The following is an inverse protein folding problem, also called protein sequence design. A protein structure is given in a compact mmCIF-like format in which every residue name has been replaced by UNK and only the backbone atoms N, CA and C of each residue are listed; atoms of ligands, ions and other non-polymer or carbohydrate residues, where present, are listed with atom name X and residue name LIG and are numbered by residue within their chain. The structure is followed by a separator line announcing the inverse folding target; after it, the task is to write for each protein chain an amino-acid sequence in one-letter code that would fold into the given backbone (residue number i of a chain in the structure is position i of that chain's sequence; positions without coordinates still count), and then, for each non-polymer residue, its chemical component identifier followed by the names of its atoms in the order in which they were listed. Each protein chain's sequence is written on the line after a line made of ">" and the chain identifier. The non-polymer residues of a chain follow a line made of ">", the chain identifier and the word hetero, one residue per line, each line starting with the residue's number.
data_IF_812008247120
#
_entry.id   IF_812008247120
#
_cell.length_a   1.000
_cell.length_b   1.000
_cell.length_c   1.000
_cell.angle_alpha   90.00
_cell.angle_beta   90.00
_cell.angle_gamma   90.00
#
_symmetry.space_group_name_H-M   'P 1'
#
loop_
_entity.id
_entity.type
_entity.pdbx_description
1 polymer ?
#
# COMPACT_ATOMS: atom_id res chain seq x y z
N UNK A 1 -5.60 -20.51 -1.94
CA UNK A 1 -5.80 -19.16 -1.30
C UNK A 1 -7.65 -19.16 -0.88
N UNK A 2 -7.03 -18.74 0.85
CA UNK A 2 -8.12 -18.98 1.46
C UNK A 2 -9.54 -18.09 0.84
N UNK A 3 -10.68 -18.64 1.40
CA UNK A 3 -12.91 -18.38 0.52
C UNK A 3 -12.58 -16.93 0.65
N UNK A 4 -12.19 -16.51 1.38
CA UNK A 4 -12.10 -14.54 1.88
C UNK A 4 -11.64 -14.04 1.23
N UNK A 5 -9.81 -14.73 0.81
CA UNK A 5 -9.08 -13.58 -0.30
C UNK A 5 -9.33 -13.58 -1.48
N UNK A 6 -9.90 -14.93 -2.09
CA UNK A 6 -10.57 -15.15 -3.41
C UNK A 6 -11.58 -14.41 -3.61
N UNK A 7 -12.65 -13.89 -2.24
CA UNK A 7 -13.75 -13.07 -2.29
C UNK A 7 -12.97 -11.64 -2.96
N UNK A 8 -12.61 -11.46 -1.85
CA UNK A 8 -11.75 -9.87 -1.75
C UNK A 8 -10.97 -9.41 -3.27
N UNK A 9 -10.60 -10.24 -3.70
CA UNK A 9 -9.69 -10.28 -5.18
C UNK A 9 -10.51 -10.23 -6.18
N UNK A 10 -12.07 -10.90 -6.25
CA UNK A 10 -13.15 -11.03 -6.85
C UNK A 10 -14.00 -9.32 -6.86
N UNK A 11 -14.30 -8.84 -5.50
CA UNK A 11 -15.09 -7.78 -5.65
C UNK A 11 -13.80 -6.82 -6.22
N UNK A 12 -12.58 -6.65 -6.04
CA UNK A 12 -11.65 -6.00 -6.31
C UNK A 12 -11.25 -5.68 -7.51
N UNK A 13 -11.52 -6.96 -8.43
CA UNK A 13 -11.42 -6.78 -9.99
C UNK A 13 -12.72 -6.41 -10.57
N UNK A 14 -13.98 -6.75 -9.95
CA UNK A 14 -15.60 -6.46 -10.32
C UNK A 14 -15.45 -4.79 -10.17
N UNK A 15 -14.88 -4.19 -9.21
CA UNK A 15 -14.97 -2.51 -8.91
C UNK A 15 -13.95 -1.92 -9.66
N UNK A 16 -12.58 -2.29 -10.33
CA UNK A 16 -11.74 -2.14 -11.21
C UNK A 16 -12.37 -2.40 -12.85
N UNK A 17 -12.87 -3.28 -12.94
CA UNK A 17 -12.96 -3.03 -14.22
C UNK A 17 -14.80 -2.02 -14.44
N UNK A 18 -15.75 -2.23 -13.12
CA UNK A 18 -16.67 -1.23 -13.43
C UNK A 18 -16.48 0.22 -13.83
N UNK A 19 -14.93 0.76 -12.76
CA UNK A 19 -14.47 2.31 -12.90
C UNK A 19 -13.90 2.50 -14.27
N UNK A 20 -12.89 1.68 -14.72
CA UNK A 20 -12.42 1.62 -16.06
C UNK A 20 -13.41 1.83 -17.15
N UNK A 21 -15.00 1.19 -17.44
CA UNK A 21 -15.89 0.95 -18.17
C UNK A 21 -16.33 2.19 -18.02
N UNK A 22 -16.53 2.84 -16.81
CA UNK A 22 -17.16 4.26 -16.90
C UNK A 22 -16.65 4.93 -17.44
N UNK A 23 -15.33 5.20 -17.12
CA UNK A 23 -14.71 6.44 -17.26
C UNK A 23 -14.41 6.33 -19.34
N UNK A 24 -14.16 4.90 -19.86
CA UNK A 24 -13.82 4.62 -20.76
C UNK A 24 -15.54 4.97 -21.88
N UNK A 25 -16.33 4.64 -21.14
CA UNK A 25 -17.57 4.99 -21.98
C UNK A 25 -17.92 6.84 -21.67
N UNK A 26 -17.97 7.68 -20.61
CA UNK A 26 -18.26 8.85 -20.49
C UNK A 26 -17.03 10.25 -20.60
N UNK A 27 -16.26 9.40 -19.37
CA UNK A 27 -14.76 10.71 -19.65
C UNK A 27 -14.18 10.59 -18.03
N UNK A 28 -13.16 10.67 -18.09
CA UNK A 28 -12.76 10.76 -16.58
C UNK A 28 -13.53 11.74 -15.24
N UNK A 29 -14.28 12.89 -15.70
CA UNK A 29 -14.66 13.39 -14.50
C UNK A 29 -15.99 12.94 -13.90
N UNK A 30 -16.17 11.45 -14.79
CA UNK A 30 -17.44 10.38 -13.99
C UNK A 30 -17.00 10.35 -13.14
N UNK A 31 -15.47 9.17 -13.05
CA UNK A 31 -14.87 8.35 -12.00
C UNK A 31 -13.96 9.40 -11.19
N UNK A 32 -13.30 10.49 -11.48
CA UNK A 32 -12.93 11.26 -10.78
C UNK A 32 -13.25 11.39 -9.27
N UNK A 33 -14.08 11.95 -8.98
CA UNK A 33 -14.85 11.60 -7.55
C UNK A 33 -14.39 10.56 -6.81
N UNK A 34 -14.79 9.33 -7.28
CA UNK A 34 -14.02 8.27 -6.97
C UNK A 34 -12.72 7.99 -6.23
N UNK A 35 -11.84 8.65 -7.13
CA UNK A 35 -10.51 8.94 -6.91
C UNK A 35 -10.02 9.99 -6.73
N UNK A 36 -10.28 11.44 -6.37
CA UNK A 36 -10.10 12.48 -5.93
C UNK A 36 -9.91 12.79 -5.33
N UNK A 37 -9.23 13.64 -3.81
CA UNK A 37 -9.06 14.35 -2.44
C UNK A 37 -10.41 14.49 -1.90
N UNK A 38 -10.74 15.38 -0.96
CA UNK A 38 -11.53 15.22 -0.22
C UNK A 38 -12.27 16.91 -0.19
N UNK A 39 -12.78 17.13 -1.14
CA UNK A 39 -13.51 18.51 -1.97
C UNK A 39 -14.84 18.59 -2.65
N UNK A 40 -15.54 17.78 -2.55
CA UNK A 40 -16.96 17.94 -3.37
C UNK A 40 -18.08 17.63 -2.69
N UNK A 41 -19.10 17.79 -3.08
CA UNK A 41 -20.84 17.39 -2.89
C UNK A 41 -20.91 16.21 -3.39
N UNK A 42 -20.39 15.31 -3.53
CA UNK A 42 -21.06 13.88 -3.77
C UNK A 42 -20.87 12.98 -2.84
N UNK A 43 -21.87 11.95 -2.67
CA UNK A 43 -22.16 10.94 -1.66
C UNK A 43 -20.84 9.99 -1.28
N UNK A 44 -20.58 9.64 -3.04
CA UNK A 44 -19.24 8.36 -2.80
C UNK A 44 -18.16 9.21 -3.14
N UNK A 45 -17.50 10.22 -2.15
CA UNK A 45 -16.59 10.68 -2.62
C UNK A 45 -15.44 10.09 -2.27
N UNK A 46 -13.86 10.47 -2.82
CA UNK A 46 -12.64 9.85 -2.40
C UNK A 46 -12.40 8.43 -1.72
N UNK A 47 -13.43 7.32 -2.31
CA UNK A 47 -13.43 6.18 -1.97
C UNK A 47 -12.18 5.30 -1.80
N UNK A 48 -11.26 5.59 -2.92
CA UNK A 48 -10.02 5.06 -3.21
C UNK A 48 -9.03 5.58 -2.01
N UNK A 49 -8.50 7.27 -2.42
CA UNK A 49 -7.95 7.74 -1.64
C UNK A 49 -8.25 7.04 0.21
N UNK A 50 -9.41 6.81 0.61
CA UNK A 50 -10.05 7.02 2.15
C UNK A 50 -9.55 5.43 2.69
N UNK A 51 -9.72 4.86 1.31
CA UNK A 51 -9.62 3.34 1.35
C UNK A 51 -7.61 3.13 1.69
N UNK A 52 -7.05 3.62 0.64
CA UNK A 52 -5.61 3.48 0.64
C UNK A 52 -5.28 4.09 2.00
N UNK A 53 -5.53 4.80 2.39
CA UNK A 53 -4.85 5.54 3.84
C UNK A 53 -5.43 4.44 5.03
N UNK A 54 -6.60 3.86 4.86
CA UNK A 54 -7.32 3.01 6.16
C UNK A 54 -6.31 1.46 5.36
N UNK A 55 -5.62 1.30 4.73
CA UNK A 55 -5.43 -0.03 4.35
C UNK A 55 -3.53 0.46 4.85
N UNK A 56 -2.84 1.35 4.35
CA UNK A 56 -1.76 1.79 5.20
C UNK A 56 -1.72 2.10 6.51
N UNK A 57 -2.55 2.49 7.05
CA UNK A 57 -2.38 2.60 8.73
C UNK A 57 -2.89 1.33 9.44
N UNK A 58 -3.71 0.91 8.80
CA UNK A 58 -3.65 -0.97 8.79
C UNK A 58 -2.60 -1.73 8.91
N UNK A 59 -2.00 -1.09 8.07
CA UNK A 59 -0.81 -2.07 7.43
C UNK A 59 0.20 -1.64 8.69
N UNK A 60 0.84 -0.60 8.53
CA UNK A 60 1.28 0.13 10.09
C UNK A 60 0.98 -0.21 11.25
N UNK A 61 -0.16 -0.34 11.59
CA UNK A 61 -0.69 -1.28 13.04
C UNK A 61 -0.30 -2.45 13.11
N UNK A 62 -0.65 -3.17 12.18
CA UNK A 62 0.17 -4.81 12.13
C UNK A 62 1.44 -4.97 12.33
N UNK A 63 2.55 -4.14 11.41
CA UNK A 63 3.81 -3.41 11.77
C UNK A 63 4.00 -3.51 13.40
N UNK A 64 3.13 -2.61 13.97
CA UNK A 64 3.86 -2.21 15.34
C UNK A 64 2.87 -3.35 16.29
N UNK A 65 1.81 -3.80 15.76
CA UNK A 65 1.65 -5.32 16.80
C UNK A 65 2.69 -6.11 17.04
N UNK A 66 3.22 -6.73 15.42
CA UNK A 66 4.36 -7.11 15.48
C UNK A 66 5.83 -6.88 16.27
N UNK A 67 6.09 -5.41 15.93
CA UNK A 67 6.93 -4.75 16.68
C UNK A 67 6.71 -4.84 18.38
N UNK A 68 5.61 -5.12 18.69
CA UNK A 68 5.35 -4.86 20.74
C UNK A 68 6.05 -6.05 21.11
N UNK A 69 6.10 -7.50 20.31
CA UNK A 69 6.20 -8.93 20.67
C UNK A 69 7.91 -9.33 19.91
N UNK A 70 8.29 -8.34 20.17
CA UNK A 70 10.09 -8.61 19.81
C UNK A 70 10.79 -8.19 20.98
N UNK A 71 11.56 -8.90 21.02
CA UNK A 71 13.05 -8.16 22.44
C UNK A 71 13.48 -7.53 21.38
N UNK A 72 13.51 -6.39 21.81
CA UNK A 72 14.66 -5.31 21.62
C UNK A 72 16.02 -5.50 21.54
N UNK A 73 16.50 -6.38 22.57
CA UNK A 73 18.10 -6.37 22.85
C UNK A 73 18.73 -7.67 22.34
N UNK A 74 17.64 -8.78 22.21
CA UNK A 74 17.99 -10.01 21.50
C UNK A 74 18.00 -10.06 19.94
N UNK A 75 16.71 -9.39 19.62
CA UNK A 75 16.40 -9.19 17.98
C UNK A 75 16.44 -7.89 17.39
N UNK A 76 17.54 -7.61 17.64
CA UNK A 76 17.62 -5.78 17.55
C UNK A 76 17.21 -5.26 15.72
N UNK A 77 17.78 -6.21 14.75
CA UNK A 77 17.38 -6.33 13.55
C UNK A 77 15.94 -6.33 13.13
N UNK A 78 15.15 -7.44 13.80
CA UNK A 78 14.20 -7.77 13.41
C UNK A 78 13.38 -6.26 14.03
N UNK A 79 13.23 -6.18 15.20
CA UNK A 79 13.20 -4.69 16.20
C UNK A 79 13.54 -3.48 15.19
N UNK A 80 14.55 -3.19 14.33
CA UNK A 80 14.90 -1.98 13.20
C UNK A 80 14.13 -2.05 12.63
N UNK A 81 13.98 -3.26 11.67
CA UNK A 81 13.25 -3.63 10.43
C UNK A 81 11.33 -3.06 10.87
N UNK A 82 10.90 -3.59 11.83
CA UNK A 82 9.55 -3.60 12.31
C UNK A 82 9.24 -2.15 12.41
N UNK A 83 10.19 -1.22 13.08
CA UNK A 83 10.17 -0.09 13.73
C UNK A 83 10.29 0.60 11.81
N UNK A 84 10.71 0.70 11.34
CA UNK A 84 11.23 0.93 10.21
C UNK A 84 9.57 0.69 9.16
N UNK A 85 8.98 -0.19 9.51
CA UNK A 85 7.90 -0.37 8.31
C UNK A 85 6.56 0.38 9.29
N UNK A 86 6.67 0.60 10.58
CA UNK A 86 5.34 1.23 11.37
C UNK A 86 5.70 2.39 10.45
N UNK A 87 7.08 3.37 10.86
CA UNK A 87 7.14 4.77 10.27
C UNK A 87 6.73 4.71 8.61
N UNK A 88 7.41 4.15 7.80
CA UNK A 88 7.31 4.27 6.17
C UNK A 88 5.62 4.52 6.02
N UNK A 89 5.02 3.35 6.49
CA UNK A 89 3.40 3.10 6.11
C UNK A 89 2.57 3.93 6.98
N UNK A 90 2.87 4.65 7.95
CA UNK A 90 2.47 5.64 8.60
C UNK A 90 2.51 6.86 7.88
N UNK A 91 3.68 6.80 7.25
CA UNK A 91 4.06 8.58 7.01
C UNK A 91 3.30 8.14 5.86
N UNK A 92 2.69 6.78 4.80
CA UNK A 92 2.37 6.92 3.84
C UNK A 92 1.20 7.03 3.92
N UNK A 93 0.52 7.04 4.69
CA UNK A 93 -1.44 6.77 5.08
C UNK A 93 -0.82 8.57 5.51
N UNK A 94 -0.36 9.17 6.10
CA UNK A 94 -0.59 10.43 6.18
C UNK A 94 0.00 11.84 5.07
N UNK A 95 0.65 10.99 4.39
CA UNK A 95 1.12 11.15 3.03
C UNK A 95 -0.58 11.57 1.67
N UNK A 96 -0.71 10.36 1.99
CA UNK A 96 -1.98 9.98 1.26
C UNK A 96 -2.90 11.01 1.62
N UNK A 97 -3.03 11.14 2.59
CA UNK A 97 -4.28 11.89 3.68
C UNK A 97 -4.11 13.56 3.42
N UNK A 98 -3.21 13.69 3.29
CA UNK A 98 -2.63 15.10 3.28
C UNK A 98 -1.55 15.83 2.72
N UNK A 99 -1.16 15.11 1.63
CA UNK A 99 -0.62 15.97 0.32
C UNK A 99 0.28 16.02 0.60
N UNK A 100 1.53 15.36 1.69
CA UNK A 100 2.60 16.35 2.06
C UNK A 100 3.62 16.21 0.57
N UNK A 101 3.76 15.04 -0.25
CA UNK A 101 4.27 14.85 -1.22
C UNK A 101 4.62 15.62 -2.08
N UNK A 102 2.98 16.31 -2.70
CA UNK A 102 2.21 17.13 -3.43
C UNK A 102 3.06 18.73 -3.29
N UNK A 103 2.95 19.10 -1.50
CA UNK A 103 3.53 20.32 -1.19
C UNK A 103 4.81 20.76 -0.39
N UNK A 104 5.25 19.05 -0.87
CA UNK A 104 6.87 19.18 -0.75
C UNK A 104 7.15 19.05 -2.40
N UNK A 105 6.55 18.39 -3.44
CA UNK A 105 7.23 18.95 -4.97
C UNK A 105 7.20 20.17 -5.18
N UNK A 106 6.22 20.85 -4.80
CA UNK A 106 5.58 22.51 -5.02
C UNK A 106 6.82 23.15 -4.58
N UNK A 107 7.17 22.97 -3.45
CA UNK A 107 8.21 23.82 -2.88
C UNK A 107 9.33 23.43 -3.69
N UNK A 108 9.77 22.04 -4.28
CA UNK A 108 11.34 21.77 -4.69
C UNK A 108 11.25 22.21 -5.95
N UNK A 109 10.27 22.27 -6.56
CA UNK A 109 9.69 22.81 -8.15
C UNK A 109 9.80 21.63 -8.77
N UNK A 110 9.77 20.59 -8.17
CA UNK A 110 10.24 19.20 -8.90
C UNK A 110 8.85 17.85 -9.21
N UNK A 111 8.67 17.63 -9.69
CA UNK A 111 7.40 16.30 -9.74
C UNK A 111 7.34 15.57 -8.83
N UNK A 112 5.83 15.68 -8.10
CA UNK A 112 5.82 14.53 -7.07
C UNK A 112 5.97 13.20 -7.27
N UNK A 113 6.04 12.67 -8.04
CA UNK A 113 6.31 11.28 -8.34
C UNK A 113 7.45 10.92 -8.02
N UNK A 114 8.84 11.38 -8.16
CA UNK A 114 10.11 11.41 -7.90
C UNK A 114 10.37 11.12 -6.01
N UNK A 115 9.31 12.04 -5.52
CA UNK A 115 9.05 11.19 -3.91
C UNK A 115 8.87 10.53 -3.41
N UNK A 116 8.06 9.64 -4.04
CA UNK A 116 7.38 8.64 -4.16
C UNK A 116 8.28 7.47 -4.43
N UNK A 117 8.90 7.67 -5.40
CA UNK A 117 9.86 6.96 -5.90
C UNK A 117 11.02 6.93 -5.04
N UNK A 118 11.75 8.08 -4.35
CA UNK A 118 12.63 7.95 -3.76
C UNK A 118 12.73 6.94 -2.09
N UNK A 119 10.84 7.20 -1.41
CA UNK A 119 10.44 6.27 -0.42
C UNK A 119 10.57 5.08 -0.93
N UNK A 120 10.41 4.48 -2.11
CA UNK A 120 10.28 2.91 -2.85
C UNK A 120 11.58 2.52 -2.87
N UNK A 121 13.38 3.34 -3.34
CA UNK A 121 14.42 2.97 -2.93
C UNK A 121 14.61 2.96 -1.79
N UNK A 122 14.16 3.59 -0.98
CA UNK A 122 14.15 3.75 0.73
C UNK A 122 14.32 2.13 1.58
N UNK A 123 12.63 1.95 0.74
CA UNK A 123 11.76 0.55 1.49
C UNK A 123 12.34 -0.69 0.98
N UNK A 124 13.04 -0.43 -0.20
CA UNK A 124 13.69 -1.50 -0.86
C UNK A 124 15.24 -1.91 -0.30
N UNK A 125 15.73 -0.63 0.20
CA UNK A 125 16.98 -1.14 1.11
C UNK A 125 16.47 -0.98 2.42
N UNK A 126 15.22 -1.33 3.15
CA UNK A 126 14.79 -1.50 4.79
C UNK A 126 14.53 -2.87 4.30
N UNK A 127 14.15 -3.04 3.14
CA UNK A 127 13.68 -5.01 2.68
C UNK A 127 15.07 -5.81 2.94
N UNK A 128 16.39 -5.30 2.23
CA UNK A 128 17.11 -5.66 1.96
C UNK A 128 17.78 -5.91 2.92
N UNK A 129 18.30 -5.08 3.68
CA UNK A 129 19.13 -4.99 4.57
C UNK A 129 18.68 -5.54 5.99
N UNK A 130 17.32 -5.26 6.09
CA UNK A 130 17.07 -5.50 7.67
C UNK A 130 15.45 -6.76 7.42
N UNK A 131 15.11 -7.15 6.32
CA UNK A 131 13.78 -7.62 6.07
C UNK A 131 13.91 -9.22 5.96
N UNK A 132 14.95 -9.49 5.99
CA UNK A 132 15.66 -10.87 6.01
C UNK A 132 14.05 -11.60 4.91
N UNK A 133 13.90 -11.26 3.94
CA UNK A 133 12.77 -11.99 2.82
C UNK A 133 12.69 -13.11 3.06
N UNK A 134 13.81 -13.83 2.58
CA UNK A 134 13.94 -15.55 2.38
C UNK A 134 13.52 -15.92 3.67
N UNK A 135 13.81 -15.77 4.55
CA UNK A 135 12.92 -16.34 5.84
C UNK A 135 11.38 -16.14 6.12
N UNK A 136 10.78 -15.00 5.27
CA UNK A 136 9.42 -14.58 5.48
C UNK A 136 8.50 -15.73 4.73
N UNK A 137 6.94 -15.77 4.96
CA UNK A 137 6.27 -17.12 4.44
C UNK A 137 6.21 -16.96 2.91
N UNK A 138 6.15 -18.00 2.05
CA UNK A 138 6.11 -17.91 0.71
C UNK A 138 4.96 -16.68 0.32
N UNK A 139 3.64 -17.00 1.23
CA UNK A 139 2.60 -15.76 0.63
C UNK A 139 2.76 -15.14 1.10
N UNK A 140 3.53 -14.34 2.19
CA UNK A 140 3.88 -12.80 2.63
C UNK A 140 4.86 -12.25 1.31
N UNK A 141 5.56 -13.21 0.91
CA UNK A 141 6.53 -12.56 -0.41
C UNK A 141 5.97 -12.22 -1.71
N UNK A 142 4.66 -13.58 -1.69
CA UNK A 142 4.07 -13.12 -3.00
C UNK A 142 3.32 -12.08 -2.96
N UNK A 143 2.45 -11.77 -1.60
CA UNK A 143 1.79 -10.38 -1.74
C UNK A 143 2.89 -9.14 -1.84
N UNK A 144 4.38 -8.92 -1.07
CA UNK A 144 5.07 -7.96 -0.98
C UNK A 144 5.67 -7.58 -2.75
N UNK A 145 5.45 -8.78 -3.72
CA UNK A 145 6.08 -8.57 -5.24
C UNK A 145 5.23 -8.32 -5.57
N UNK A 146 3.81 -8.44 -5.42
CA UNK A 146 2.76 -8.35 -5.91
C UNK A 146 2.46 -6.53 -5.70
N UNK A 147 2.55 -6.09 -4.87
CA UNK A 147 2.91 -5.01 -3.92
C UNK A 147 3.50 -4.15 -5.09
N UNK A 148 4.92 -4.49 -5.04
CA UNK A 148 5.89 -4.11 -5.51
C UNK A 148 5.83 -3.54 -7.51
N UNK A 149 5.06 -4.43 -8.00
CA UNK A 149 4.81 -5.05 -9.46
C UNK A 149 3.46 -3.62 -9.20
N UNK A 150 2.62 -3.49 -8.84
CA UNK A 150 1.75 -2.43 -9.04
C UNK A 150 2.01 -1.03 -8.98
N UNK A 151 2.78 -1.02 -7.48
CA UNK A 151 3.71 0.22 -7.45
C UNK A 151 4.84 0.73 -8.82
N UNK A 152 5.08 -0.14 -9.20
CA UNK A 152 5.84 -0.02 -10.15
C UNK A 152 5.26 0.69 -11.39
N UNK A 153 3.97 0.00 -12.08
CA UNK A 153 2.65 0.59 -12.82
C UNK A 153 2.59 1.49 -12.61
N UNK A 154 1.89 1.92 -11.43
CA UNK A 154 1.14 3.25 -11.04
C UNK A 154 2.45 4.34 -11.05
N UNK A 155 4.06 3.96 -11.70
CA UNK A 155 4.76 5.36 -11.11
C UNK A 155 4.99 5.36 -12.52
N UNK A 156 4.83 4.50 -13.43
CA UNK A 156 5.04 4.67 -14.75
C UNK A 156 4.20 5.15 -15.52
N UNK A 157 2.61 4.94 -15.39
CA UNK A 157 1.61 5.84 -15.52
C UNK A 157 1.48 7.12 -14.94
N UNK A 158 2.00 7.48 -14.00
CA UNK A 158 1.93 8.87 -13.41
C UNK A 158 3.18 9.40 -14.18
N UNK A 159 4.21 9.01 -14.53
CA UNK A 159 5.65 9.84 -14.73
C UNK A 159 5.29 9.90 -16.35
N UNK A 160 4.89 8.94 -16.88
CA UNK A 160 4.61 8.67 -18.34
C UNK A 160 3.74 8.87 -19.30
N UNK A 161 2.14 9.26 -18.59
CA UNK A 161 1.13 9.31 -19.13
C UNK A 161 0.69 10.86 -18.98
N UNK A 162 0.02 11.54 -19.87
CA UNK A 162 -0.31 12.45 -20.47
C UNK A 162 -1.62 12.61 -18.59
N UNK A 163 -1.82 13.76 -18.08
CA UNK A 163 -2.65 13.89 -17.09
C UNK A 163 -4.48 14.01 -18.16
N UNK A 164 -4.19 14.65 -18.79
CA UNK A 164 -5.79 14.41 -19.90
C UNK A 164 -5.96 13.05 -20.65
N UNK A 165 -5.01 11.92 -20.84
CA UNK A 165 -5.44 10.75 -21.25
C UNK A 165 -5.72 10.47 -20.89
N UNK A 166 -7.91 9.37 -21.51
CA UNK A 166 -8.41 9.15 -20.72
C UNK A 166 -7.89 7.33 -19.78
N UNK A 167 -8.77 7.14 -19.08
CA UNK A 167 -8.12 5.87 -18.33
C UNK A 167 -6.92 6.41 -17.56
N UNK A 168 -6.45 7.09 -17.64
CA UNK A 168 -4.94 7.55 -16.75
C UNK A 168 -5.12 7.12 -15.20
N UNK A 169 -6.01 8.49 -15.30
CA UNK A 169 -6.60 8.51 -13.52
C UNK A 169 -6.86 7.28 -12.94
N UNK A 170 -7.67 6.21 -13.93
CA UNK A 170 -7.93 5.22 -12.75
C UNK A 170 -6.88 4.21 -12.86
N UNK A 171 -6.29 3.68 -13.72
CA UNK A 171 -4.96 3.33 -13.61
C UNK A 171 -3.91 3.15 -13.00
N UNK A 172 -3.91 4.65 -12.60
CA UNK A 172 -3.14 4.86 -11.27
C UNK A 172 -3.39 5.06 -9.96
N UNK A 173 -4.74 5.49 -10.20
CA UNK A 173 -5.14 5.10 -8.73
C UNK A 173 -5.91 3.64 -8.21
N UNK A 174 -6.28 2.84 -9.75
CA UNK A 174 -6.09 1.35 -9.00
C UNK A 174 -5.21 0.40 -8.69
N UNK A 175 -4.17 0.95 -9.40
CA UNK A 175 -2.81 0.54 -9.37
C UNK A 175 -2.06 0.55 -7.92
N UNK A 176 -2.43 1.71 -7.75
CA UNK A 176 -1.91 1.81 -5.95
C UNK A 176 -2.52 1.45 -5.28
N UNK A 177 -4.35 1.23 -5.27
CA UNK A 177 -5.23 0.44 -4.47
C UNK A 177 -4.71 -1.10 -4.32
N UNK A 178 -4.45 -1.92 -5.45
CA UNK A 178 -4.26 -2.95 -5.75
C UNK A 178 -2.76 -3.50 -4.77
N UNK A 179 -1.79 -2.29 -5.00
CA UNK A 179 -0.76 -2.11 -4.40
C UNK A 179 -0.80 -2.25 -2.31
N UNK A 180 -1.65 -1.37 -2.23
CA UNK A 180 -2.23 -1.20 -0.92
C UNK A 180 -2.81 -2.46 -0.14
N UNK A 181 -3.66 -2.85 -0.89
CA UNK A 181 -4.37 -4.20 -0.48
C UNK A 181 -3.30 -5.66 -0.59
N UNK A 182 -2.16 -5.65 -1.12
CA UNK A 182 -1.32 -6.53 -1.29
C UNK A 182 -0.26 -6.04 -0.07
N UNK A 183 0.04 -4.98 0.17
CA UNK A 183 0.84 -4.46 1.16
C UNK A 183 0.04 -4.88 2.58
N UNK A 184 -1.08 -4.71 2.82
CA UNK A 184 -2.11 -5.19 3.91
C UNK A 184 -1.94 -6.43 4.28
N UNK A 185 -1.97 -7.26 2.58
CA UNK A 185 -2.23 -8.99 3.10
C UNK A 185 -0.61 -9.67 3.02
N UNK A 186 0.14 -8.97 3.22
CA UNK A 186 1.82 -8.86 3.43
C UNK A 186 1.98 -9.30 5.07
N UNK A 187 1.93 -7.60 5.52
CA UNK A 187 2.05 -7.37 7.09
C UNK A 187 1.05 -8.51 7.60
N UNK A 188 -0.05 -8.72 7.03
CA UNK A 188 -1.26 -9.76 7.50
C UNK A 188 -0.73 -11.20 7.83
N UNK A 189 0.04 -11.51 6.85
CA UNK A 189 1.08 -12.91 7.01
C UNK A 189 1.72 -12.83 7.83
N UNK A 190 2.79 -11.81 7.83
CA UNK A 190 3.82 -11.56 8.72
C UNK A 190 3.25 -11.77 9.96
N UNK A 191 2.07 -11.35 10.90
CA UNK A 191 1.84 -11.12 12.31
C UNK A 191 1.17 -12.84 12.05
N UNK A 192 0.18 -13.31 11.35
CA UNK A 192 -0.10 -14.79 11.62
C UNK A 192 0.70 -15.73 11.68
N UNK A 193 2.25 -15.35 11.08
CA UNK A 193 2.99 -16.35 11.52
C UNK A 193 3.59 -16.28 12.68
N UNK A 194 3.99 -14.89 13.61
CA UNK A 194 4.37 -14.36 14.61
C UNK A 194 3.18 -15.32 15.73
N UNK A 195 2.36 -14.68 15.52
CA UNK A 195 1.02 -15.00 16.88
C UNK A 195 0.90 -16.71 16.68
N UNK A 196 1.03 -18.04 15.29
CA UNK A 196 1.66 -18.75 15.43
C UNK A 196 2.35 -19.56 16.25
N UNK A 197 4.15 -18.63 15.70
CA UNK A 197 5.37 -19.12 16.90
C UNK A 197 5.04 -18.86 18.16
N UNK A 198 4.11 -17.75 18.80
CA UNK A 198 3.75 -17.61 20.09
C UNK A 198 2.78 -18.80 21.09
N UNK A 199 2.05 -19.09 20.15
CA UNK A 199 1.08 -19.95 20.56
C UNK A 199 1.86 -21.61 20.33
N UNK A 200 2.64 -21.68 19.63
CA UNK A 200 3.67 -22.89 19.72
C UNK A 200 4.31 -22.87 21.10
N UNK A 201 4.99 -22.03 21.04
CA UNK A 201 5.68 -21.75 22.30
C UNK A 201 5.00 -21.14 23.42
N UNK A 202 3.76 -21.43 24.13
CA UNK A 202 2.94 -20.94 24.80
C UNK A 202 2.60 -22.52 25.29
N UNK A 203 2.32 -23.66 24.12
CA UNK A 203 2.00 -24.54 24.47
C UNK A 203 3.31 -25.62 25.22
N UNK A 204 4.68 -25.53 24.47
CA UNK A 204 5.48 -26.11 25.04
C UNK A 204 6.40 -26.03 26.45
N UNK A 205 5.94 -24.70 27.14
CA UNK A 205 6.16 -24.07 28.44
C UNK A 205 4.86 -25.01 29.44
#
# INVERSE_FOLDING_TARGET
>A
MNRSRLLLFILLAVYSVVLIVIEWQTSQPYVRQFFTDIKGDVFFYAINTTFSVFLLWATALLFGICLLCIDRVKQRQDYLFYLSQVIMFAYLGFDERFLIHETIGLWLGRNDAYLLLGLGFIEIGLLVLLGNLRQKPKAARYYLYSAAIFFAVMIVIDAKFPSQMVLRLSLEDLTKLWADISLALFAWEILRQHIYQLSINSKNL
#
